data_IF_172853608208
#
_entry.id   IF_172853608208
#
_cell.length_a   1.000
_cell.length_b   1.000
_cell.length_c   1.000
_cell.angle_alpha   90.00
_cell.angle_beta   90.00
_cell.angle_gamma   90.00
#
_symmetry.space_group_name_H-M   'P 1'
#
loop_
_entity.id
_entity.type
_entity.pdbx_description
1 polymer ?
#
# COMPACT_ATOMS: atom_id res chain seq x y z
N UNK A 1 22.46 2.19 -15.78
CA UNK A 1 21.07 3.60 -16.45
C UNK A 1 19.62 3.02 -16.44
N UNK A 2 18.29 3.55 -15.83
CA UNK A 2 17.11 2.80 -16.44
C UNK A 2 16.63 3.35 -17.37
N UNK A 3 17.32 4.66 -17.85
CA UNK A 3 16.34 4.69 -19.31
C UNK A 3 16.94 3.89 -20.19
N UNK A 4 17.74 2.69 -20.32
CA UNK A 4 18.05 1.53 -21.35
C UNK A 4 16.36 0.91 -20.88
N UNK A 5 16.18 0.63 -20.05
CA UNK A 5 15.00 -0.56 -19.84
C UNK A 5 14.02 -0.01 -20.23
N UNK A 6 13.50 1.32 -20.01
CA UNK A 6 12.40 1.94 -20.88
C UNK A 6 12.15 2.29 -22.12
N UNK A 7 13.29 2.14 -22.93
CA UNK A 7 13.45 2.56 -24.55
C UNK A 7 13.91 1.01 -24.85
N UNK A 8 13.82 0.10 -24.12
CA UNK A 8 14.24 -1.16 -24.97
C UNK A 8 13.41 -2.03 -26.09
N UNK A 9 12.94 -1.82 -26.76
CA UNK A 9 11.72 -3.12 -27.20
C UNK A 9 12.08 -4.60 -26.75
N UNK A 10 13.15 -5.12 -26.14
CA UNK A 10 13.00 -6.23 -25.69
C UNK A 10 12.35 -6.49 -24.57
N UNK A 11 12.20 -5.19 -24.29
CA UNK A 11 11.18 -5.06 -22.33
C UNK A 11 10.19 -4.88 -22.25
N UNK A 12 9.25 -5.90 -21.95
CA UNK A 12 7.68 -5.81 -22.05
C UNK A 12 7.43 -5.01 -20.39
N UNK A 13 7.63 -5.63 -19.26
CA UNK A 13 7.69 -4.71 -18.19
C UNK A 13 8.22 -4.39 -17.17
N UNK A 14 8.12 -3.84 -16.17
CA UNK A 14 9.09 -3.11 -15.15
C UNK A 14 8.55 -3.34 -13.79
N UNK A 15 9.83 -3.62 -13.22
CA UNK A 15 9.49 -4.12 -11.79
C UNK A 15 10.10 -2.99 -11.13
N UNK A 16 9.54 -2.35 -10.14
CA UNK A 16 9.93 -0.91 -9.36
C UNK A 16 9.94 -1.32 -8.00
N UNK A 17 11.48 -1.70 -7.78
CA UNK A 17 11.47 -2.15 -5.92
C UNK A 17 12.50 -1.04 -5.44
N UNK A 18 12.44 0.21 -6.04
CA UNK A 18 13.67 1.16 -5.86
C UNK A 18 13.05 1.89 -4.16
N UNK A 19 14.00 3.00 -3.18
CA UNK A 19 13.46 3.59 -2.42
C UNK A 19 12.23 4.66 -2.99
N UNK A 20 10.96 5.04 -1.93
CA UNK A 20 9.83 5.14 -2.37
C UNK A 20 9.83 6.99 -2.86
N UNK A 21 10.84 7.21 -2.93
CA UNK A 21 10.58 9.00 -3.31
C UNK A 21 10.98 8.82 -4.80
N UNK A 22 11.64 7.64 -5.54
CA UNK A 22 11.62 6.97 -7.23
C UNK A 22 10.39 7.34 -7.52
N UNK A 23 9.50 6.43 -6.71
CA UNK A 23 8.85 5.46 -7.93
C UNK A 23 7.90 6.24 -8.85
N UNK A 24 7.68 7.42 -8.13
CA UNK A 24 6.81 8.07 -9.33
C UNK A 24 7.40 8.07 -10.87
N UNK A 25 8.72 8.26 -10.37
CA UNK A 25 9.38 9.36 -11.76
C UNK A 25 9.65 7.68 -12.73
N UNK A 26 9.76 6.65 -12.14
CA UNK A 26 10.30 5.29 -12.50
C UNK A 26 8.99 4.83 -13.09
N UNK A 27 7.62 4.97 -12.77
CA UNK A 27 5.96 4.45 -12.95
C UNK A 27 6.18 5.26 -14.19
N UNK A 28 6.24 6.56 -14.21
CA UNK A 28 6.16 7.48 -15.24
C UNK A 28 6.87 7.09 -16.06
N UNK A 29 7.94 7.19 -16.15
CA UNK A 29 8.93 6.87 -17.39
C UNK A 29 8.68 5.38 -17.86
N UNK A 30 8.30 4.65 -17.24
CA UNK A 30 7.73 3.29 -17.74
C UNK A 30 6.88 3.27 -18.66
N UNK A 31 5.50 3.98 -18.32
CA UNK A 31 4.53 3.83 -19.07
C UNK A 31 4.44 4.63 -20.34
N UNK A 32 5.24 5.91 -19.92
CA UNK A 32 5.58 6.34 -20.97
C UNK A 32 6.01 5.68 -22.18
N UNK A 33 7.44 5.02 -22.01
CA UNK A 33 8.07 4.00 -22.85
C UNK A 33 7.15 2.34 -23.04
N UNK A 34 6.09 2.57 -22.99
CA UNK A 34 4.47 1.38 -23.20
C UNK A 34 4.90 0.24 -22.67
N UNK A 35 5.71 0.04 -21.24
CA UNK A 35 6.00 -0.82 -20.85
C UNK A 35 4.45 -1.17 -19.69
N UNK A 36 4.34 -2.52 -19.07
CA UNK A 36 3.43 -2.74 -18.38
C UNK A 36 4.25 -2.71 -16.27
N UNK A 37 3.65 -2.02 -15.57
CA UNK A 37 4.62 -1.96 -14.28
C UNK A 37 3.55 -2.40 -13.41
N UNK A 38 4.88 -3.46 -12.18
CA UNK A 38 4.94 -3.90 -11.02
C UNK A 38 5.55 -2.65 -10.29
N UNK A 39 5.02 -2.20 -9.65
CA UNK A 39 5.85 -0.65 -8.43
C UNK A 39 5.65 -1.85 -6.82
N UNK A 40 6.60 -1.68 -6.19
CA UNK A 40 6.27 -1.60 -4.72
C UNK A 40 5.04 -0.59 -4.18
N UNK A 41 5.02 -0.96 -2.99
CA UNK A 41 4.19 0.09 -2.20
C UNK A 41 5.45 1.23 -1.34
N UNK A 42 4.56 2.58 -1.63
CA UNK A 42 3.49 3.10 -2.48
C UNK A 42 3.87 3.29 -3.41
N UNK A 43 2.74 3.91 -4.80
CA UNK A 43 3.36 4.07 -5.89
C UNK A 43 4.17 5.70 -5.51
N UNK A 44 3.46 6.29 -4.71
CA UNK A 44 4.25 7.69 -4.49
C UNK A 44 3.79 8.28 -3.16
N UNK A 45 4.87 9.36 -2.93
CA UNK A 45 5.32 9.83 -1.50
C UNK A 45 3.86 10.98 -1.33
N UNK A 46 2.57 11.08 -2.49
CA UNK A 46 1.30 11.34 -2.19
C UNK A 46 0.59 10.95 -3.02
N UNK A 47 -0.65 11.83 -2.83
CA UNK A 47 -1.90 11.24 -3.09
C UNK A 47 -2.11 11.97 -4.92
N UNK A 48 -1.67 12.72 -5.01
CA UNK A 48 -1.99 13.52 -6.24
C UNK A 48 -0.79 12.71 -7.29
N UNK A 49 0.80 12.34 -6.58
CA UNK A 49 1.33 11.61 -7.20
C UNK A 49 0.97 10.21 -8.20
N UNK A 50 0.11 9.55 -6.42
CA UNK A 50 -0.39 8.39 -7.37
C UNK A 50 -1.68 8.26 -7.82
N UNK A 51 -2.59 9.50 -7.98
CA UNK A 51 -3.44 10.08 -8.52
C UNK A 51 -2.57 9.63 -10.74
N UNK A 52 -1.51 10.87 -10.85
CA UNK A 52 -0.62 11.25 -11.92
C UNK A 52 -0.20 10.10 -12.60
N UNK A 53 0.10 8.37 -11.44
CA UNK A 53 0.25 7.65 -11.93
C UNK A 53 -0.59 6.49 -13.35
N UNK A 54 -1.72 6.35 -12.02
CA UNK A 54 -3.00 5.72 -12.71
C UNK A 54 -3.23 6.57 -13.46
N UNK A 55 -3.33 7.93 -14.03
CA UNK A 55 -4.07 8.35 -15.12
C UNK A 55 -2.98 8.33 -16.34
N UNK A 56 -1.53 8.13 -15.77
CA UNK A 56 -0.63 8.10 -16.97
C UNK A 56 -0.75 6.29 -17.38
N UNK A 57 -0.96 5.89 -16.80
CA UNK A 57 -1.54 4.44 -17.02
C UNK A 57 -2.62 4.02 -17.67
N UNK A 58 -3.85 4.54 -17.77
CA UNK A 58 -5.25 4.53 -18.46
C UNK A 58 -4.91 5.23 -19.70
N UNK A 59 -3.81 6.15 -19.57
CA UNK A 59 -3.47 6.72 -20.81
C UNK A 59 -2.94 6.09 -22.02
N UNK A 60 -1.82 5.35 -21.50
CA UNK A 60 -1.18 4.61 -21.93
C UNK A 60 -1.37 3.36 -22.53
N UNK A 61 -2.53 2.84 -21.77
CA UNK A 61 -2.99 1.32 -22.22
C UNK A 61 -2.17 0.91 -21.56
N UNK A 62 -1.75 0.51 -20.68
CA UNK A 62 -0.46 -0.14 -19.90
C UNK A 62 -0.78 -0.16 -18.72
N UNK A 63 -0.84 -1.78 -17.71
CA UNK A 63 -1.43 -1.75 -16.60
C UNK A 63 -0.54 -1.68 -15.87
N UNK A 64 -0.97 -0.78 -14.40
CA UNK A 64 -0.08 -0.38 -13.49
C UNK A 64 -0.92 -1.20 -11.96
N UNK A 65 0.57 -2.54 -11.46
CA UNK A 65 -0.12 -3.11 -10.34
C UNK A 65 0.73 -2.41 -9.02
N UNK A 66 0.04 -1.29 -7.69
CA UNK A 66 1.23 -1.46 -6.96
C UNK A 66 0.90 -2.78 -5.60
N UNK A 67 2.10 -3.39 -5.54
CA UNK A 67 2.45 -3.89 -4.93
C UNK A 67 1.56 -4.69 -3.36
N UNK A 68 0.61 -4.70 -3.13
CA UNK A 68 0.41 -5.30 -1.68
C UNK A 68 -0.17 -6.52 -1.73
N UNK A 69 1.16 -6.84 -1.47
CA UNK A 69 1.19 -8.40 -1.58
C UNK A 69 0.55 -9.36 -0.80
N UNK A 70 -0.27 -8.84 0.75
CA UNK A 70 -0.64 -9.55 1.55
C UNK A 70 -1.65 -10.28 0.85
N UNK A 71 -2.63 -9.44 -0.25
CA UNK A 71 -3.71 -9.72 -1.00
C UNK A 71 -3.63 -11.20 -1.28
N UNK A 72 -2.29 -11.62 -1.55
CA UNK A 72 -2.02 -13.44 -2.03
C UNK A 72 -1.83 -13.81 -1.07
N UNK A 73 -1.06 -13.70 0.41
CA UNK A 73 -1.63 -15.01 1.22
C UNK A 73 -2.42 -15.78 0.62
N UNK A 74 -2.34 -16.90 1.03
CA UNK A 74 -3.27 -18.05 0.79
C UNK A 74 -4.04 -18.10 2.35
N UNK A 75 -4.10 -17.47 3.14
CA UNK A 75 -4.80 -16.90 4.36
C UNK A 75 -5.88 -16.49 4.35
N UNK A 76 -5.13 -15.03 4.15
CA UNK A 76 -5.73 -13.48 3.36
C UNK A 76 -6.88 -13.84 2.43
N UNK A 77 -6.32 -14.75 1.75
CA UNK A 77 -7.34 -15.10 0.21
C UNK A 77 -8.44 -16.08 0.97
N UNK A 78 -8.40 -16.94 1.72
CA UNK A 78 -9.13 -17.52 1.82
C UNK A 78 -10.40 -16.28 2.74
N UNK A 79 -9.96 -16.14 3.85
CA UNK A 79 -10.76 -15.04 4.38
C UNK A 79 -11.79 -13.89 3.41
N UNK A 80 -10.89 -13.61 2.17
CA UNK A 80 -11.15 -12.59 1.33
C UNK A 80 -12.65 -13.79 0.57
N UNK A 81 -12.40 -14.91 -0.15
CA UNK A 81 -13.28 -15.49 -0.63
C UNK A 81 -14.24 -15.85 0.40
N UNK A 82 -14.42 -16.38 1.25
CA UNK A 82 -15.40 -16.56 2.70
C UNK A 82 -16.28 -15.66 2.87
N UNK A 83 -15.77 -14.31 2.96
CA UNK A 83 -16.36 -12.94 3.27
C UNK A 83 -17.60 -12.84 1.69
N UNK A 84 -16.86 -13.13 0.22
CA UNK A 84 -17.98 -13.23 -0.33
C UNK A 84 -18.90 -14.00 -0.80
N UNK A 85 -18.36 -15.31 -0.42
CA UNK A 85 -19.42 -16.43 -1.01
C UNK A 85 -20.52 -16.27 0.00
N UNK A 86 -20.30 -15.65 1.71
CA UNK A 86 -21.42 -15.81 2.64
C UNK A 86 -21.07 -16.79 3.70
N UNK A 87 -20.39 -17.19 3.44
CA UNK A 87 -19.74 -18.48 4.53
C UNK A 87 -19.94 -17.85 6.16
N UNK A 88 -19.18 -16.98 6.18
CA UNK A 88 -18.88 -16.60 7.52
C UNK A 88 -20.76 -15.51 8.17
N UNK A 89 -21.59 -15.23 7.37
CA UNK A 89 -22.80 -14.33 7.32
C UNK A 89 -22.33 -13.30 7.12
N UNK A 90 -22.77 -11.85 7.88
CA UNK A 90 -23.16 -10.94 7.76
C UNK A 90 -21.71 -10.74 8.57
N UNK A 91 -20.76 -10.09 7.95
CA UNK A 91 -19.97 -9.09 8.51
C UNK A 91 -20.32 -8.15 9.24
N UNK A 92 -19.79 -8.07 10.70
CA UNK A 92 -20.23 -6.96 11.78
C UNK A 92 -18.68 -6.49 12.27
N UNK A 93 -17.52 -7.11 12.81
CA UNK A 93 -16.53 -6.77 12.54
C UNK A 93 -14.85 -7.59 11.99
N UNK A 94 -14.17 -6.31 11.76
CA UNK A 94 -12.84 -6.67 11.20
C UNK A 94 -11.77 -6.47 11.54
N UNK A 95 -11.12 -7.38 12.19
CA UNK A 95 -10.03 -7.07 13.37
C UNK A 95 -8.64 -7.43 12.63
N UNK A 96 -7.42 -7.14 12.45
CA UNK A 96 -6.39 -7.09 11.82
C UNK A 96 -5.42 -6.49 13.27
N UNK A 97 -4.14 -7.34 13.12
CA UNK A 97 -3.42 -7.10 14.04
C UNK A 97 -2.09 -7.32 13.35
N UNK A 98 -0.71 -6.06 13.12
CA UNK A 98 0.14 -6.10 12.45
C UNK A 98 1.04 -6.16 13.26
N UNK A 99 2.51 -6.81 13.49
CA UNK A 99 3.60 -5.94 14.66
C UNK A 99 5.18 -6.32 13.31
N UNK A 100 5.81 -5.82 13.45
CA UNK A 100 6.64 -6.02 12.60
C UNK A 100 8.14 -6.51 13.79
N UNK A 101 9.24 -7.48 13.06
CA UNK A 101 10.20 -7.54 13.79
C UNK A 101 11.07 -8.36 13.28
N UNK A 102 12.67 -7.85 13.18
CA UNK A 102 13.30 -6.34 13.66
C UNK A 102 12.56 -5.44 13.33
N UNK A 103 12.57 -4.43 14.22
CA UNK A 103 12.70 -2.94 14.08
C UNK A 103 12.72 -2.96 12.87
N UNK A 104 12.95 -1.95 11.82
CA UNK A 104 14.06 -1.07 10.64
C UNK A 104 14.85 -0.33 11.06
N UNK A 105 15.41 0.18 10.26
CA UNK A 105 16.69 1.43 10.54
C UNK A 105 15.38 2.45 10.86
N UNK A 106 17.04 3.27 11.62
CA UNK A 106 16.24 4.64 11.94
C UNK A 106 16.66 5.70 11.05
N UNK A 107 17.42 5.29 9.82
CA UNK A 107 17.71 5.87 8.71
C UNK A 107 16.72 6.00 7.76
N UNK A 108 15.75 4.19 7.63
CA UNK A 108 14.64 4.33 7.17
C UNK A 108 13.27 4.60 7.56
N UNK A 109 13.43 4.78 8.71
CA UNK A 109 12.06 5.34 9.06
C UNK A 109 11.70 6.40 9.24
N UNK A 110 13.08 7.53 8.93
CA UNK A 110 13.45 9.07 8.60
C UNK A 110 12.37 9.04 7.30
N UNK A 111 12.51 8.23 6.80
CA UNK A 111 12.22 8.66 5.41
C UNK A 111 11.20 7.16 4.96
N UNK A 112 10.02 6.66 5.59
CA UNK A 112 9.08 5.95 5.41
C UNK A 112 7.93 6.42 5.28
N UNK A 113 8.13 7.63 5.45
CA UNK A 113 6.45 8.62 5.73
C UNK A 113 5.75 8.44 7.06
N UNK A 114 6.14 7.66 8.14
CA UNK A 114 5.32 7.02 9.18
C UNK A 114 5.10 5.81 9.24
N UNK A 115 4.69 5.33 10.05
CA UNK A 115 4.15 4.04 10.62
C UNK A 115 2.50 4.04 9.93
N UNK A 116 1.79 4.81 9.59
CA UNK A 116 0.42 5.13 9.30
C UNK A 116 0.85 4.88 7.20
N UNK A 117 2.02 5.42 6.37
CA UNK A 117 2.19 5.24 5.61
C UNK A 117 2.90 3.42 5.19
N UNK A 118 4.04 3.28 6.08
CA UNK A 118 5.24 2.09 6.20
C UNK A 118 4.51 1.31 6.44
N UNK A 119 3.41 0.74 7.79
CA UNK A 119 3.01 -0.96 8.13
C UNK A 119 1.50 -0.65 8.11
N UNK A 120 0.78 0.54 8.31
CA UNK A 120 -0.58 0.52 8.47
C UNK A 120 -1.51 0.23 7.22
N UNK A 121 -0.67 1.18 6.61
CA UNK A 121 -1.21 0.95 4.88
C UNK A 121 -1.44 -0.61 3.91
N UNK A 122 -0.50 -1.76 4.62
CA UNK A 122 -0.99 -3.06 4.43
C UNK A 122 -2.29 -3.57 4.98
N UNK A 123 -3.00 -2.93 6.54
CA UNK A 123 -4.10 -3.40 7.37
C UNK A 123 -5.34 -2.98 6.27
N UNK A 124 -4.94 -1.37 6.17
CA UNK A 124 -6.09 -0.28 5.81
C UNK A 124 -6.25 -1.16 4.63
N UNK A 125 -5.08 -1.62 3.59
CA UNK A 125 -5.32 -2.37 2.47
C UNK A 125 -6.51 -3.44 2.43
N UNK A 126 -5.68 -4.53 3.16
CA UNK A 126 -6.56 -5.60 3.34
C UNK A 126 -8.09 -5.19 3.90
N UNK A 127 -8.21 -5.06 4.95
CA UNK A 127 -9.66 -4.46 5.07
C UNK A 127 -10.98 -4.34 3.98
N UNK A 128 -9.64 -2.84 3.49
CA UNK A 128 -11.03 -2.66 2.02
C UNK A 128 -11.16 -3.43 1.26
N UNK A 129 -9.66 -4.35 0.76
CA UNK A 129 -9.91 -4.86 -0.51
C UNK A 129 -11.15 -5.87 0.11
N UNK A 130 -10.92 -7.43 1.60
CA UNK A 130 -12.06 -7.71 1.89
C UNK A 130 -13.17 -7.28 1.93
N UNK A 131 -13.79 -6.13 2.39
CA UNK A 131 -15.32 -5.22 2.92
C UNK A 131 -15.73 -5.05 1.32
N UNK A 132 -14.69 -4.64 0.35
CA UNK A 132 -14.87 -4.10 -1.20
C UNK A 132 -15.60 -2.52 -1.07
N UNK A 133 -15.36 -2.19 0.02
CA UNK A 133 -16.17 -0.85 0.29
C UNK A 133 -14.84 0.59 0.98
N UNK A 134 -15.34 1.25 1.53
CA UNK A 134 -14.61 2.70 1.72
C UNK A 134 -14.76 3.01 3.06
N UNK A 135 -13.78 3.28 3.94
CA UNK A 135 -14.75 3.89 5.34
C UNK A 135 -15.12 5.01 5.14
N UNK A 136 -15.72 5.69 5.75
CA UNK A 136 -16.48 7.01 5.71
C UNK A 136 -15.80 7.71 7.22
N UNK A 137 -15.60 6.99 8.52
CA UNK A 137 -15.16 7.62 9.36
C UNK A 137 -13.64 6.66 9.84
N UNK A 138 -12.38 7.62 10.07
CA UNK A 138 -11.59 6.90 11.05
C UNK A 138 -11.22 7.93 11.96
N UNK A 139 -10.75 6.73 13.10
CA UNK A 139 -10.53 7.16 14.09
C UNK A 139 -8.86 6.54 14.60
N UNK A 140 -8.08 7.06 14.80
CA UNK A 140 -6.55 6.59 15.57
C UNK A 140 -5.80 7.04 17.04
N UNK A 141 -5.83 6.10 17.67
CA UNK A 141 -4.77 6.48 18.79
C UNK A 141 -3.38 5.82 18.48
N UNK A 142 -2.19 6.97 18.49
CA UNK A 142 -0.97 6.57 18.43
C UNK A 142 -0.05 7.45 19.69
N UNK A 143 0.82 6.32 19.91
CA UNK A 143 1.98 6.40 21.02
C UNK A 143 3.73 6.12 20.31
N UNK A 144 4.51 6.89 20.45
CA UNK A 144 5.80 6.71 20.36
C UNK A 144 6.23 6.11 21.73
N UNK A 145 6.45 4.64 21.99
CA UNK A 145 7.10 3.98 23.22
C UNK A 145 8.73 4.24 23.13
N UNK A 146 8.77 4.00 21.83
CA UNK A 146 10.56 3.19 21.65
C UNK A 146 11.06 5.17 21.69
N UNK A 147 11.73 5.90 22.46
CA UNK A 147 13.00 7.36 22.35
C UNK A 147 13.15 7.48 21.18
N UNK A 148 13.73 6.76 20.14
CA UNK A 148 14.72 7.24 19.20
C UNK A 148 13.63 7.63 17.40
N UNK A 149 12.35 6.46 17.99
CA UNK A 149 10.82 6.89 17.25
C UNK A 149 10.29 7.82 17.62
N UNK A 150 10.70 8.52 18.87
CA UNK A 150 9.49 9.98 19.29
C UNK A 150 10.97 10.99 18.93
N UNK A 151 12.04 10.59 19.11
CA UNK A 151 13.02 11.73 18.40
C UNK A 151 12.76 11.91 17.08
N UNK A 152 12.08 11.17 15.79
CA UNK A 152 11.92 11.49 14.38
C UNK A 152 10.78 11.74 14.42
N UNK A 153 9.98 12.06 15.53
CA UNK A 153 8.25 12.86 15.58
C UNK A 153 7.70 11.63 14.68
N UNK A 154 7.73 10.29 14.88
CA UNK A 154 6.96 9.19 14.25
C UNK A 154 6.74 8.06 15.67
N UNK A 155 5.54 7.25 15.13
CA UNK A 155 4.92 6.52 16.54
C UNK A 155 5.41 4.97 16.17
N UNK A 156 5.46 4.32 17.31
CA UNK A 156 5.94 2.68 16.83
C UNK A 156 4.39 1.69 17.16
N UNK A 157 3.38 2.29 17.89
CA UNK A 157 2.13 1.87 18.63
C UNK A 157 0.94 2.16 17.99
N UNK A 158 -0.24 2.02 17.24
CA UNK A 158 -1.25 3.18 16.54
C UNK A 158 -2.05 1.39 16.53
N UNK A 159 -3.03 2.08 17.01
CA UNK A 159 -4.46 1.55 16.66
C UNK A 159 -5.87 2.34 15.80
N UNK A 160 -6.44 1.86 14.95
CA UNK A 160 -7.24 2.47 13.90
C UNK A 160 -8.36 2.04 14.00
N UNK A 161 -9.45 2.56 14.19
CA UNK A 161 -10.69 2.13 13.88
C UNK A 161 -11.70 2.93 12.83
N UNK A 162 -12.17 2.26 11.96
CA UNK A 162 -12.63 2.72 10.48
C UNK A 162 -13.98 2.00 10.96
N UNK A 163 -15.10 2.99 10.64
CA UNK A 163 -16.33 2.96 10.12
C UNK A 163 -17.07 2.43 8.87
N UNK A 164 -18.04 1.66 8.41
CA UNK A 164 -17.87 1.66 6.94
C UNK A 164 -19.48 2.41 6.26
N UNK A 165 -20.10 2.38 5.24
CA UNK A 165 -21.38 2.73 5.09
C UNK A 165 -22.39 1.30 5.62
N UNK A 166 -21.64 0.35 5.27
CA UNK A 166 -22.58 -0.74 6.00
C UNK A 166 -23.19 -1.09 7.32
N UNK A 167 -22.22 -0.38 8.22
CA UNK A 167 -22.20 0.17 9.39
C UNK A 167 -20.85 -1.20 10.20
N UNK A 168 -20.46 -1.58 9.27
CA UNK A 168 -19.19 -2.40 9.78
C UNK A 168 -17.92 -1.52 10.37
N UNK A 169 -17.16 -2.30 11.32
CA UNK A 169 -16.32 -1.38 12.28
C UNK A 169 -14.90 -2.45 12.19
#
# INVERSE_FOLDING_TARGET
DSKAVFESSEVDATLIATPTFTHENLVLQSLLGNKAVFCEKPISEDREGTRRCYETAQKAGQPLFCAFNRRFDPSFREVYERTRTGDVGQVLLIKTTSRDSPLPTLEYLKTSGGIFHDCAVHDIDLVTWILGEYPIEVHSIANATIPEIRNINDFDNVVITMKFESGIV
#
